data_IF_580199832875
#
_entry.id   IF_580199832875
#
_cell.length_a   1.000
_cell.length_b   1.000
_cell.length_c   1.000
_cell.angle_alpha   90.00
_cell.angle_beta   90.00
_cell.angle_gamma   90.00
#
_symmetry.space_group_name_H-M   'P 1'
#
loop_
_entity.id
_entity.type
_entity.pdbx_description
1 polymer ?
#
# COMPACT_ATOMS: atom_id res chain seq x y z
N UNK A 1 -15.53 14.60 36.85
CA UNK A 1 -16.40 14.08 35.70
C UNK A 1 -16.10 14.69 34.81
N UNK A 2 -15.99 14.43 33.56
CA UNK A 2 -15.72 14.62 32.34
C UNK A 2 -16.70 14.24 31.31
N UNK A 3 -17.75 15.19 31.02
CA UNK A 3 -19.31 14.72 30.51
C UNK A 3 -18.79 13.84 29.21
N UNK A 4 -19.33 12.22 29.64
CA UNK A 4 -18.92 11.57 28.13
C UNK A 4 -20.20 12.17 26.78
N UNK A 5 -20.79 12.92 27.62
CA UNK A 5 -22.08 13.35 26.12
C UNK A 5 -21.34 13.96 24.72
N UNK A 6 -20.17 14.42 24.61
CA UNK A 6 -18.90 15.04 23.70
C UNK A 6 -18.65 14.05 22.57
N UNK A 7 -18.52 12.82 22.51
CA UNK A 7 -17.85 11.71 21.78
C UNK A 7 -19.69 11.65 20.92
N UNK A 8 -19.49 11.93 19.31
CA UNK A 8 -20.37 11.45 18.40
C UNK A 8 -20.46 10.34 18.49
N UNK A 9 -21.48 9.99 18.31
CA UNK A 9 -22.13 8.20 18.06
C UNK A 9 -21.73 8.14 16.66
N UNK A 10 -20.42 6.89 16.07
CA UNK A 10 -20.25 6.92 14.57
C UNK A 10 -21.21 5.91 14.68
N UNK A 11 -21.95 6.93 13.26
CA UNK A 11 -22.92 6.19 12.51
C UNK A 11 -22.14 5.54 11.89
N UNK A 12 -22.61 3.62 11.71
CA UNK A 12 -22.02 3.31 10.34
C UNK A 12 -21.65 3.86 9.00
N UNK A 13 -20.61 4.49 8.87
CA UNK A 13 -20.67 5.01 7.30
C UNK A 13 -20.45 4.06 6.06
N UNK A 14 -21.95 4.15 5.86
CA UNK A 14 -22.23 3.33 4.53
C UNK A 14 -22.45 1.82 4.78
N UNK A 15 -22.83 0.92 3.47
CA UNK A 15 -22.55 0.05 2.85
C UNK A 15 -21.20 0.19 2.02
N UNK A 16 -20.19 0.12 2.46
CA UNK A 16 -19.27 -0.23 1.48
C UNK A 16 -19.36 -1.32 0.13
N UNK A 17 -19.18 -1.21 -0.90
CA UNK A 17 -19.07 -2.32 -1.51
C UNK A 17 -18.31 -3.56 -1.28
N UNK A 18 -18.41 -4.62 -1.13
CA UNK A 18 -17.17 -5.66 -0.78
C UNK A 18 -16.19 -5.59 -1.74
N UNK A 19 -14.73 -5.27 -1.33
CA UNK A 19 -13.49 -4.92 -1.93
C UNK A 19 -13.43 -6.64 -2.94
N UNK A 20 -13.06 -6.55 -3.93
CA UNK A 20 -12.24 -7.50 -4.46
C UNK A 20 -11.34 -8.26 -4.57
N UNK A 21 -10.82 -7.78 -3.06
CA UNK A 21 -9.78 -8.55 -2.60
C UNK A 21 -10.19 -9.87 -1.79
N UNK A 22 -9.73 -10.95 -2.31
CA UNK A 22 -10.51 -12.15 -1.53
C UNK A 22 -10.10 -12.83 -0.36
N UNK A 23 -9.97 -12.00 0.48
CA UNK A 23 -9.76 -12.12 2.06
C UNK A 23 -11.25 -11.37 2.95
N UNK A 24 -11.01 -12.60 4.55
CA UNK A 24 -11.93 -11.64 5.47
C UNK A 24 -11.66 -10.99 6.07
N UNK A 25 -12.66 -9.92 6.19
CA UNK A 25 -12.31 -8.38 7.19
C UNK A 25 -12.49 -8.74 8.73
N UNK A 26 -11.51 -8.32 9.56
CA UNK A 26 -10.59 -7.54 9.49
C UNK A 26 -9.43 -8.31 8.77
N UNK A 27 -8.68 -7.96 7.94
CA UNK A 27 -7.57 -8.90 7.55
C UNK A 27 -6.24 -8.11 7.88
N UNK A 28 -5.36 -9.11 8.36
CA UNK A 28 -3.96 -8.66 8.60
C UNK A 28 -3.27 -8.39 7.38
N UNK A 29 -2.46 -6.88 6.99
CA UNK A 29 -0.99 -7.28 6.07
C UNK A 29 0.37 -7.48 6.63
N UNK A 30 1.08 -8.36 6.17
CA UNK A 30 2.25 -8.26 6.83
C UNK A 30 2.80 -7.43 5.59
N UNK A 31 4.42 -6.61 5.85
CA UNK A 31 4.94 -6.12 5.19
C UNK A 31 6.20 -6.71 5.05
N UNK A 32 6.80 -6.88 3.71
CA UNK A 32 8.01 -7.57 3.61
C UNK A 32 8.64 -6.83 2.56
N UNK A 33 9.82 -5.95 3.64
CA UNK A 33 10.82 -5.11 2.99
C UNK A 33 11.33 -6.17 1.76
N UNK A 34 11.82 -5.86 0.90
CA UNK A 34 13.13 -6.70 0.09
C UNK A 34 14.23 -5.68 -0.28
N UNK A 35 14.98 -4.81 1.11
CA UNK A 35 15.88 -3.92 1.33
C UNK A 35 17.15 -4.55 1.19
N UNK A 36 18.54 -4.57 0.76
CA UNK A 36 20.03 -4.80 1.03
C UNK A 36 20.08 -4.62 2.57
N UNK A 37 19.63 -3.85 3.51
CA UNK A 37 19.93 -4.10 4.80
C UNK A 37 18.99 -4.78 5.89
N UNK A 38 17.70 -5.40 5.04
CA UNK A 38 16.88 -6.25 6.00
C UNK A 38 17.79 -7.43 5.56
N UNK A 39 18.74 -8.14 4.57
CA UNK A 39 19.04 -9.50 4.42
C UNK A 39 20.56 -8.95 4.46
N UNK A 40 21.54 -8.51 5.27
CA UNK A 40 22.99 -8.31 5.26
C UNK A 40 23.81 -9.03 4.91
N UNK A 41 23.94 -10.41 4.22
CA UNK A 41 25.07 -11.68 3.94
C UNK A 41 24.54 -12.52 2.73
N UNK A 42 23.95 -12.29 2.28
CA UNK A 42 23.78 -13.67 0.88
C UNK A 42 24.15 -13.47 -0.46
N UNK A 43 23.79 -12.31 -0.42
CA UNK A 43 23.25 -11.59 -2.28
C UNK A 43 21.86 -11.77 -2.63
N UNK A 44 21.34 -11.48 -3.86
CA UNK A 44 19.70 -11.54 -4.35
C UNK A 44 19.06 -12.87 -3.67
N UNK A 45 19.94 -13.88 -4.40
CA UNK A 45 19.14 -15.43 -4.25
C UNK A 45 19.27 -15.51 -2.90
N UNK A 46 19.95 -15.49 -2.36
CA UNK A 46 19.33 -15.67 -0.65
C UNK A 46 18.31 -14.59 -0.26
N UNK A 47 18.59 -13.15 -0.45
CA UNK A 47 17.81 -12.50 -0.20
C UNK A 47 16.25 -12.83 -0.49
N UNK A 48 16.21 -13.52 -1.68
CA UNK A 48 14.71 -13.94 -2.20
C UNK A 48 14.49 -15.03 -1.41
N UNK A 49 15.19 -16.19 -1.36
CA UNK A 49 14.92 -17.42 -0.06
C UNK A 49 14.20 -16.96 1.30
N UNK A 50 15.05 -15.77 1.72
CA UNK A 50 14.84 -15.80 3.11
C UNK A 50 13.31 -14.77 2.88
N UNK A 51 13.49 -13.81 2.07
CA UNK A 51 12.10 -12.84 2.24
C UNK A 51 10.87 -13.89 2.03
N UNK A 52 10.60 -15.31 0.80
CA UNK A 52 10.05 -16.44 0.68
C UNK A 52 9.83 -16.99 1.88
N UNK A 53 10.63 -17.16 2.84
CA UNK A 53 11.01 -18.10 4.23
C UNK A 53 9.63 -17.07 5.26
N UNK A 54 10.06 -15.92 4.84
CA UNK A 54 9.49 -14.83 5.81
C UNK A 54 8.27 -14.90 5.87
N UNK A 55 7.68 -14.65 4.74
CA UNK A 55 6.71 -14.25 3.82
C UNK A 55 5.38 -15.21 4.41
N UNK A 56 6.01 -16.50 4.45
CA UNK A 56 5.28 -17.79 4.57
C UNK A 56 5.09 -17.52 5.91
N UNK A 57 6.20 -17.32 6.68
CA UNK A 57 6.26 -17.36 8.53
C UNK A 57 5.18 -16.32 8.47
N UNK A 58 4.60 -15.01 8.28
CA UNK A 58 3.77 -14.28 8.01
C UNK A 58 2.52 -14.81 8.12
N UNK A 59 1.77 -15.61 7.08
CA UNK A 59 0.64 -15.93 6.48
C UNK A 59 0.59 -17.10 7.58
N UNK A 60 1.26 -17.65 8.18
CA UNK A 60 1.62 -18.76 9.15
C UNK A 60 1.00 -17.78 10.79
N UNK A 61 1.82 -17.05 10.55
CA UNK A 61 1.16 -16.13 11.97
C UNK A 61 -0.13 -15.15 11.58
N UNK A 62 -1.10 -15.30 10.55
CA UNK A 62 -2.22 -15.03 10.58
C UNK A 62 -2.41 -13.90 9.41
N UNK A 63 -1.54 -13.52 8.73
CA UNK A 63 -1.48 -12.40 7.59
C UNK A 63 -2.10 -13.07 6.54
N UNK A 64 -3.51 -12.30 6.15
CA UNK A 64 -3.79 -12.50 4.74
C UNK A 64 -3.32 -11.62 3.73
N UNK A 65 -2.74 -10.84 3.86
CA UNK A 65 -1.71 -9.93 2.77
C UNK A 65 -0.63 -10.01 3.07
N UNK A 66 0.54 -9.95 2.09
CA UNK A 66 1.63 -9.96 1.63
C UNK A 66 2.03 -8.64 1.65
N UNK A 67 2.57 -7.15 1.80
CA UNK A 67 2.95 -6.44 1.23
C UNK A 67 4.13 -6.27 0.56
N UNK A 68 5.09 -6.61 -0.36
CA UNK A 68 6.48 -6.13 -0.64
C UNK A 68 6.71 -4.90 -1.19
N UNK A 69 8.01 -4.70 -0.80
CA UNK A 69 8.32 -3.55 -1.17
C UNK A 69 9.37 -3.42 -1.45
N UNK A 70 10.19 -2.95 -2.83
CA UNK A 70 12.06 -3.24 -3.01
C UNK A 70 12.15 -1.73 -2.40
N UNK A 71 11.86 -0.25 -2.61
CA UNK A 71 11.73 0.98 -2.11
C UNK A 71 11.50 0.84 -0.57
N UNK A 72 12.31 2.02 -0.05
CA UNK A 72 12.33 2.65 1.13
C UNK A 72 11.33 3.74 0.74
N UNK A 73 10.00 4.03 1.62
CA UNK A 73 9.27 5.32 1.75
C UNK A 73 9.57 6.04 3.07
N UNK A 74 10.68 5.70 3.70
CA UNK A 74 11.08 6.41 5.00
C UNK A 74 11.11 7.87 4.56
N UNK A 75 11.03 8.89 5.64
CA UNK A 75 11.59 10.17 5.42
C UNK A 75 12.86 10.33 5.80
N UNK A 76 13.68 10.85 3.88
CA UNK A 76 15.22 11.09 3.49
C UNK A 76 15.51 9.91 2.61
N UNK A 77 14.31 8.99 2.88
CA UNK A 77 14.99 7.71 1.50
C UNK A 77 15.43 8.20 -0.10
N UNK A 78 16.36 7.98 -0.53
CA UNK A 78 16.80 8.49 -2.06
C UNK A 78 15.85 7.36 -2.81
N UNK A 79 15.30 8.12 -4.08
CA UNK A 79 14.54 6.96 -5.04
C UNK A 79 15.15 5.76 -5.69
N UNK A 80 14.78 4.62 -5.34
CA UNK A 80 15.80 3.61 -6.18
C UNK A 80 15.51 3.64 -7.51
N UNK A 81 16.40 3.20 -8.67
CA UNK A 81 15.95 2.65 -9.76
C UNK A 81 15.39 2.21 -10.56
N UNK A 82 14.46 1.89 -11.01
CA UNK A 82 13.14 0.99 -11.69
C UNK A 82 14.21 -0.29 -11.72
N UNK A 83 14.99 -0.48 -12.50
CA UNK A 83 15.75 -2.00 -12.79
C UNK A 83 16.11 -2.44 -11.50
N UNK A 84 16.68 -1.77 -10.07
CA UNK A 84 16.93 -2.53 -9.12
C UNK A 84 15.91 -2.65 -8.35
N UNK A 85 14.66 -1.89 -8.65
CA UNK A 85 13.59 -2.52 -7.50
C UNK A 85 12.96 -3.75 -8.57
N UNK A 86 12.89 -3.51 -9.60
CA UNK A 86 12.55 -4.61 -10.79
C UNK A 86 13.34 -5.93 -10.05
N UNK A 87 14.47 -5.94 -9.81
CA UNK A 87 15.73 -6.95 -9.46
C UNK A 87 15.42 -7.36 -8.23
N UNK A 88 14.77 -6.81 -7.54
CA UNK A 88 14.70 -7.29 -6.00
C UNK A 88 13.34 -7.71 -6.07
N UNK A 89 12.40 -6.99 -6.40
CA UNK A 89 10.60 -7.67 -5.57
C UNK A 89 9.94 -8.59 -6.64
N UNK A 90 10.70 -8.61 -7.63
CA UNK A 90 10.05 -9.83 -8.92
C UNK A 90 10.32 -11.26 -8.69
N UNK A 91 11.62 -11.35 -8.06
CA UNK A 91 12.23 -12.82 -8.02
C UNK A 91 11.09 -13.07 -6.43
N UNK A 92 11.06 -12.81 -6.03
CA UNK A 92 10.40 -12.70 -4.39
C UNK A 92 9.14 -12.82 -4.98
N UNK A 93 7.99 -12.22 -5.37
CA UNK A 93 6.87 -12.75 -5.84
C UNK A 93 6.84 -13.52 -6.65
N UNK A 94 7.21 -14.04 -7.37
CA UNK A 94 7.42 -15.54 -8.43
C UNK A 94 7.59 -16.60 -7.40
N UNK A 95 8.32 -16.53 -6.76
CA UNK A 95 8.44 -18.04 -5.66
C UNK A 95 7.48 -17.98 -4.63
N UNK A 96 6.77 -17.15 -3.99
CA UNK A 96 5.96 -16.54 -3.15
C UNK A 96 4.04 -17.06 -3.80
N UNK A 97 4.07 -16.55 -5.05
CA UNK A 97 2.84 -16.55 -5.44
C UNK A 97 1.70 -17.76 -5.49
N UNK A 98 2.60 -18.72 -5.74
CA UNK A 98 1.89 -19.89 -5.54
C UNK A 98 1.53 -20.53 -4.33
N UNK A 99 2.74 -20.13 -3.48
CA UNK A 99 2.23 -20.55 -1.91
C UNK A 99 1.30 -20.13 -0.97
N UNK A 100 1.36 -18.93 -1.19
CA UNK A 100 0.70 -17.79 -0.44
C UNK A 100 -0.98 -18.00 -1.30
N UNK A 101 -0.85 -18.14 -2.54
CA UNK A 101 -2.40 -18.57 -2.67
C UNK A 101 -3.20 -19.89 -2.32
N UNK A 102 -1.96 -20.54 -2.65
CA UNK A 102 -2.70 -22.14 -1.79
C UNK A 102 -3.03 -22.28 0.06
N UNK A 103 -2.63 -20.96 0.88
CA UNK A 103 -2.73 -20.89 2.15
C UNK A 103 -3.91 -19.89 1.97
N UNK A 104 -4.20 -19.40 1.12
CA UNK A 104 -5.70 -18.16 0.78
C UNK A 104 -5.25 -16.94 1.17
N UNK A 105 -4.04 -16.51 1.11
CA UNK A 105 -3.36 -15.30 1.22
C UNK A 105 -3.28 -14.58 -0.15
N UNK A 106 -2.84 -12.83 -0.20
CA UNK A 106 -2.85 -12.67 -0.96
C UNK A 106 -1.14 -11.49 -1.50
N UNK A 107 -0.82 -11.39 -2.53
CA UNK A 107 0.14 -10.23 -2.43
C UNK A 107 0.09 -9.35 -2.70
N UNK A 108 0.45 -7.94 -2.39
CA UNK A 108 0.75 -6.36 -2.60
C UNK A 108 1.86 -6.36 -2.90
N UNK A 109 1.56 -5.15 -3.95
CA UNK A 109 3.34 -4.53 -4.43
C UNK A 109 2.99 -3.13 -3.65
N UNK A 110 4.04 -2.62 -2.84
CA UNK A 110 4.10 -1.14 -2.35
C UNK A 110 4.96 -0.65 -3.30
N UNK A 111 4.70 0.20 -4.45
CA UNK A 111 5.45 0.80 -4.95
C UNK A 111 4.24 1.84 -6.12
N UNK A 112 5.19 2.99 -6.46
CA UNK A 112 4.53 4.13 -7.36
C UNK A 112 4.56 4.04 -8.96
N UNK A 113 5.78 2.74 -9.27
CA UNK A 113 6.06 3.14 -10.33
C UNK A 113 4.89 2.21 -11.05
N UNK A 114 4.25 2.91 -12.43
CA UNK A 114 3.70 1.52 -13.41
C UNK A 114 4.56 0.44 -13.58
N UNK A 115 5.80 0.60 -14.17
CA UNK A 115 6.37 -0.09 -14.84
C UNK A 115 6.76 -1.54 -13.42
N UNK A 116 6.72 -1.07 -12.20
CA UNK A 116 7.16 -1.92 -11.50
C UNK A 116 5.84 -3.35 -10.70
N UNK A 117 4.93 -2.28 -11.01
CA UNK A 117 3.61 -2.84 -10.67
C UNK A 117 2.49 -3.70 -11.78
N UNK A 118 3.16 -3.29 -12.98
CA UNK A 118 2.47 -4.18 -14.26
C UNK A 118 3.70 -5.44 -14.11
N UNK A 119 4.35 -5.56 -13.95
CA UNK A 119 5.67 -6.48 -13.56
C UNK A 119 5.02 -7.62 -12.60
N UNK A 120 5.48 -6.72 -11.49
CA UNK A 120 4.48 -7.39 -10.30
C UNK A 120 3.28 -8.19 -10.55
N UNK A 121 2.41 -7.59 -10.85
CA UNK A 121 0.99 -7.95 -11.33
C UNK A 121 1.07 -9.42 -12.36
N UNK A 122 1.83 -9.24 -13.15
CA UNK A 122 2.44 -9.78 -14.41
C UNK A 122 2.83 -11.55 -13.20
N UNK A 123 3.43 -11.57 -12.37
CA UNK A 123 4.03 -12.33 -11.33
C UNK A 123 3.47 -12.99 -10.64
N UNK A 124 2.24 -12.32 -10.27
CA UNK A 124 0.95 -13.01 -9.58
C UNK A 124 0.72 -12.14 -8.14
N UNK A 125 1.25 -11.08 -8.11
CA UNK A 125 0.45 -9.60 -7.38
C UNK A 125 -0.87 -9.43 -8.00
N UNK A 126 -1.84 -9.07 -6.45
CA UNK A 126 -2.90 -8.98 -7.06
C UNK A 126 -3.54 -7.93 -5.59
N UNK A 127 -2.80 -6.62 -5.33
CA UNK A 127 -3.00 -6.05 -4.84
C UNK A 127 -1.74 -4.72 -4.97
N UNK A 128 -2.08 -3.16 -5.61
CA UNK A 128 -1.00 -2.36 -5.78
C UNK A 128 -1.25 -1.51 -4.66
N UNK A 129 -0.55 -1.14 -3.61
CA UNK A 129 -0.30 -0.58 -2.98
C UNK A 129 0.58 1.01 -3.38
N UNK A 130 -0.34 2.21 -3.96
CA UNK A 130 0.32 3.26 -4.40
C UNK A 130 0.10 4.44 -3.08
N UNK A 131 1.72 4.20 -2.75
CA UNK A 131 1.20 5.72 -1.57
C UNK A 131 1.56 7.17 -2.09
N UNK A 132 1.26 7.40 -3.70
CA UNK A 132 1.31 8.21 -4.43
C UNK A 132 0.02 8.75 -4.98
N UNK A 133 -1.04 7.93 -4.44
CA UNK A 133 -2.57 7.64 -5.20
C UNK A 133 -2.72 7.99 -6.47
N UNK A 134 -1.54 7.13 -7.46
CA UNK A 134 -1.90 7.87 -8.86
C UNK A 134 -0.90 9.48 -9.23
N UNK A 135 -0.44 9.86 -8.48
CA UNK A 135 0.24 11.07 -8.47
C UNK A 135 1.32 11.38 -9.41
N UNK A 136 1.96 10.44 -9.01
CA UNK A 136 3.35 9.91 -9.35
C UNK A 136 3.91 9.81 -10.69
N UNK A 137 3.56 8.51 -11.14
CA UNK A 137 3.47 8.07 -12.62
C UNK A 137 2.01 7.87 -13.35
N UNK A 138 1.82 8.77 -14.20
CA UNK A 138 0.63 8.75 -15.02
C UNK A 138 0.99 7.83 -15.85
N UNK A 139 1.35 6.39 -16.30
CA UNK A 139 0.52 4.95 -16.73
C UNK A 139 0.11 4.21 -15.53
N UNK A 140 0.07 4.42 -14.01
CA UNK A 140 -0.11 3.87 -13.13
C UNK A 140 -1.69 3.83 -12.83
N UNK A 141 -2.46 4.66 -13.49
CA UNK A 141 -3.83 4.56 -13.47
C UNK A 141 -4.54 3.52 -14.07
N UNK A 142 -4.00 3.53 -15.93
CA UNK A 142 -4.12 2.70 -16.61
C UNK A 142 -3.51 1.16 -16.24
N UNK A 143 -2.40 0.83 -15.18
CA UNK A 143 -2.23 -0.60 -14.91
C UNK A 143 -3.41 -0.78 -14.11
N UNK A 144 -3.53 -0.05 -13.73
CA UNK A 144 -4.14 -0.22 -12.16
C UNK A 144 -6.25 -0.60 -12.90
N UNK A 145 -6.54 0.22 -13.87
CA UNK A 145 -7.64 -0.47 -14.35
C UNK A 145 -7.47 -1.38 -15.57
N UNK A 146 -6.37 -1.86 -16.04
CA UNK A 146 -5.86 -3.09 -17.14
C UNK A 146 -5.79 -4.50 -16.08
N UNK A 147 -5.43 -4.26 -15.15
CA UNK A 147 -5.39 -5.46 -13.80
C UNK A 147 -6.35 -6.28 -13.62
N UNK A 148 -7.57 -5.39 -13.39
CA UNK A 148 -8.96 -5.76 -12.68
C UNK A 148 -8.31 -6.24 -11.50
N UNK A 149 -7.24 -5.90 -10.59
CA UNK A 149 -7.17 -5.97 -9.13
C UNK A 149 -7.11 -4.86 -8.30
N UNK A 150 -7.65 -5.13 -6.59
CA UNK A 150 -7.08 -4.14 -5.71
C UNK A 150 -6.42 -2.66 -6.30
N UNK A 151 -6.36 -2.10 -6.18
CA UNK A 151 -5.36 -0.67 -5.34
C UNK A 151 -5.59 0.12 -4.34
N UNK A 152 -4.66 0.44 -3.35
CA UNK A 152 -4.59 0.95 -2.51
C UNK A 152 -4.40 2.33 -2.77
N UNK A 153 -4.83 3.83 -2.69
CA UNK A 153 -4.52 4.81 -2.84
C UNK A 153 -4.61 5.88 -1.07
N UNK A 154 -3.12 5.72 -1.23
CA UNK A 154 -2.78 6.43 0.19
C UNK A 154 -2.66 8.00 0.20
N UNK A 155 -2.83 8.58 1.30
CA UNK A 155 -3.01 10.24 1.46
C UNK A 155 -1.76 10.99 1.65
N UNK A 156 -0.62 11.82 0.88
CA UNK A 156 0.58 12.23 1.73
C UNK A 156 0.60 13.07 1.27
N UNK A 157 0.62 14.47 2.16
CA UNK A 157 1.32 15.90 1.91
C UNK A 157 2.42 16.23 1.40
N UNK A 158 3.19 16.33 0.08
CA UNK A 158 4.46 16.44 -0.10
C UNK A 158 5.07 14.87 -0.86
N UNK A 159 6.50 14.99 -0.57
CA UNK A 159 7.19 13.75 -0.99
C UNK A 159 7.69 13.14 -0.17
N UNK A 160 8.05 11.69 -0.20
CA UNK A 160 8.60 10.78 0.86
C UNK A 160 9.95 11.49 1.58
N UNK A 161 10.36 11.78 1.06
CA UNK A 161 11.66 12.92 1.39
C UNK A 161 11.56 14.32 1.66
N UNK A 162 10.65 14.77 1.49
CA UNK A 162 10.49 15.94 2.40
C UNK A 162 8.89 16.33 3.07
N UNK A 163 8.45 15.21 3.35
CA UNK A 163 6.96 15.36 3.85
C UNK A 163 6.74 15.69 5.32
N UNK A 164 7.89 15.33 6.02
CA UNK A 164 8.03 16.00 7.31
C UNK A 164 8.40 16.92 8.08
N UNK A 165 9.00 18.27 6.74
CA UNK A 165 9.58 19.00 6.99
C UNK A 165 8.51 20.30 7.48
N UNK A 166 7.47 20.45 7.40
CA UNK A 166 7.27 21.30 7.76
C UNK A 166 5.75 21.12 7.42
N UNK A 167 4.73 19.79 7.75
CA UNK A 167 3.35 19.67 7.49
C UNK A 167 2.25 20.91 8.07
N UNK A 168 1.33 21.45 6.91
CA UNK A 168 0.32 22.36 7.38
C UNK A 168 -1.21 21.79 6.82
N UNK A 169 -1.67 21.72 7.69
CA UNK A 169 -3.34 21.62 7.61
C UNK A 169 -3.82 22.67 8.26
N UNK A 170 -5.21 23.33 7.45
CA UNK A 170 -6.26 24.15 8.64
C UNK A 170 -6.75 22.96 9.43
N UNK A 171 -7.77 22.18 8.62
CA UNK A 171 -8.38 20.81 9.19
C UNK A 171 -7.88 19.51 8.63
N UNK A 172 -6.92 18.56 8.89
CA UNK A 172 -6.33 17.54 8.70
C UNK A 172 -7.90 16.92 7.86
N UNK A 173 -8.96 16.00 8.89
CA UNK A 173 -9.73 14.87 8.66
C UNK A 173 -10.06 15.63 7.48
N UNK A 174 -10.72 16.87 7.12
CA UNK A 174 -11.61 17.43 5.57
C UNK A 174 -10.74 17.50 4.61
N UNK A 175 -9.41 17.83 5.07
CA UNK A 175 -8.71 17.88 3.54
C UNK A 175 -8.27 16.25 3.36
N UNK A 176 -7.54 15.46 4.28
CA UNK A 176 -7.63 13.94 3.74
C UNK A 176 -8.65 13.55 3.20
N UNK A 177 -10.13 13.80 3.92
CA UNK A 177 -10.86 13.25 3.06
C UNK A 177 -11.35 13.66 1.47
N UNK A 178 -11.46 15.17 1.40
CA UNK A 178 -11.51 15.82 0.04
C UNK A 178 -10.41 14.99 -1.18
N UNK A 179 -9.27 14.62 -0.79
CA UNK A 179 -8.19 14.51 -1.55
C UNK A 179 -8.47 12.93 -1.73
N UNK A 180 -8.92 12.08 -0.71
CA UNK A 180 -9.68 10.88 -1.04
C UNK A 180 -10.63 10.54 -1.71
N UNK A 181 -11.63 11.64 -2.16
CA UNK A 181 -12.88 11.82 -2.67
C UNK A 181 -12.07 11.74 -4.12
N UNK A 182 -11.42 12.98 -4.10
CA UNK A 182 -10.97 13.19 -5.96
C UNK A 182 -10.27 12.52 -6.11
N UNK A 183 -8.98 11.64 -5.23
CA UNK A 183 -8.64 10.44 -6.19
C UNK A 183 -9.34 9.14 -6.30
N UNK A 184 -10.41 8.82 -5.57
CA UNK A 184 -11.02 8.03 -5.88
C UNK A 184 -11.86 8.35 -7.11
N UNK A 185 -12.48 9.51 -7.78
CA UNK A 185 -13.22 9.79 -8.56
C UNK A 185 -12.37 9.98 -9.73
N UNK A 186 -11.18 10.20 -9.85
CA UNK A 186 -10.03 10.28 -10.37
C UNK A 186 -9.93 8.56 -10.84
N UNK A 187 -9.71 7.94 -10.32
CA UNK A 187 -9.43 6.00 -10.75
C UNK A 187 -10.64 5.88 -11.25
N UNK A 188 -11.57 6.47 -10.97
CA UNK A 188 -13.17 5.85 -11.12
C UNK A 188 -13.11 5.94 -12.85
N UNK A 189 -12.75 7.67 -13.38
CA UNK A 189 -12.98 7.84 -14.32
C UNK A 189 -11.71 7.43 -15.21
N UNK A 190 -10.48 7.04 -14.73
CA UNK A 190 -9.38 6.14 -15.95
C UNK A 190 -10.06 4.70 -15.85
N UNK A 191 -11.18 4.23 -15.50
CA UNK A 191 -11.47 2.63 -15.67
C UNK A 191 -11.55 2.10 -14.84
N UNK A 192 -10.85 2.11 -13.57
CA UNK A 192 -10.40 1.55 -12.40
C UNK A 192 -12.59 1.23 -11.43
N UNK A 193 -12.60 0.10 -11.25
CA UNK A 193 -14.33 -0.30 -10.87
C UNK A 193 -13.93 0.17 -9.02
N UNK A 194 -14.65 0.92 -8.79
CA UNK A 194 -14.64 1.42 -8.03
C UNK A 194 -14.57 -0.01 -6.70
N UNK A 195 -15.48 -0.91 -6.43
CA UNK A 195 -15.28 -1.92 -5.30
C UNK A 195 -13.39 -2.63 -5.33
N UNK A 196 -12.84 -1.87 -6.29
CA UNK A 196 -11.39 -2.46 -6.51
C UNK A 196 -10.76 -1.55 -5.63
N UNK A 197 -11.04 -0.43 -4.85
CA UNK A 197 -9.86 1.13 -4.49
C UNK A 197 -10.64 0.52 -2.87
N UNK A 198 -8.97 0.86 -2.48
CA UNK A 198 -8.71 1.05 -1.11
C UNK A 198 -8.63 1.99 -0.64
N UNK A 199 -8.76 2.62 0.14
CA UNK A 199 -8.63 4.48 0.58
C UNK A 199 -7.60 4.46 1.83
N UNK A 200 -6.18 4.57 1.92
CA UNK A 200 -5.87 5.17 2.90
C UNK A 200 -5.41 6.50 3.70
N UNK A 201 -5.53 6.82 4.70
CA UNK A 201 -5.03 7.99 5.76
C UNK A 201 -3.63 8.61 5.15
N UNK A 202 -3.00 7.34 5.38
CA UNK A 202 -1.69 7.82 5.24
C UNK A 202 -0.81 8.54 6.60
N UNK A 203 -1.78 7.81 7.84
CA UNK A 203 -0.82 7.84 8.87
C UNK A 203 0.68 7.98 9.34
N UNK A 204 1.04 9.24 9.81
CA UNK A 204 2.60 9.54 9.61
C UNK A 204 3.52 9.85 8.15
N UNK A 205 2.47 10.02 6.88
CA UNK A 205 2.94 11.35 5.97
C UNK A 205 2.64 12.14 5.64
N UNK A 206 3.20 13.24 5.77
CA UNK A 206 3.28 14.54 5.68
C UNK A 206 2.13 14.84 6.89
N UNK A 207 2.43 14.25 8.16
CA UNK A 207 1.68 14.87 9.23
C UNK A 207 2.29 14.85 10.93
N UNK A 208 1.98 15.99 11.57
CA UNK A 208 2.18 15.47 12.89
C UNK A 208 1.64 14.46 13.70
N UNK A 209 2.18 14.35 15.06
CA UNK A 209 1.60 13.56 15.85
C UNK A 209 0.17 14.13 16.66
N UNK A 210 -0.24 15.26 16.34
CA UNK A 210 -1.71 15.43 16.77
C UNK A 210 -2.59 15.40 15.41
N UNK A 211 -1.86 15.61 13.86
CA UNK A 211 -2.52 15.42 13.06
C UNK A 211 -3.19 14.06 13.12
N UNK A 212 -2.14 13.05 13.31
CA UNK A 212 -2.05 11.29 12.94
C UNK A 212 -3.49 10.89 14.11
N UNK A 213 -3.03 11.81 15.19
CA UNK A 213 -4.58 11.15 16.22
C UNK A 213 -5.61 11.79 16.19
N UNK A 214 -5.87 13.09 15.11
CA UNK A 214 -7.08 13.63 15.03
C UNK A 214 -7.62 12.44 13.43
N UNK A 215 -6.70 11.74 12.97
CA UNK A 215 -7.08 10.57 11.68
C UNK A 215 -7.76 9.34 12.36
N UNK A 216 -7.53 8.87 13.35
CA UNK A 216 -8.14 7.90 14.37
C UNK A 216 -9.10 7.67 15.46
#
# INVERSE_FOLDING_TARGET
MTDASLIPQAQPIGTYPATTLPVALPSIMGILNVTPDSFSDGGLFFAAEAATTHALEMVRQGASIVDVGGESTRPGAEPLPLEEELRRVIPVIEAIADPLRAAGAVISIDTYKAAVARRAVAAGATMINDISALRFDPEMAAVAAESGYTICLMHMQGEPRTMQERPHYDNVVDEVRAFLEERLAFAVGAGVREEQIVLDPGIGFGKTAQHNLLLL
#
